data_IF_344855644090
#
_entry.id   IF_344855644090
#
_cell.length_a   1.000
_cell.length_b   1.000
_cell.length_c   1.000
_cell.angle_alpha   90.00
_cell.angle_beta   90.00
_cell.angle_gamma   90.00
#
_symmetry.space_group_name_H-M   'P 1'
#
loop_
_entity.id
_entity.type
_entity.pdbx_description
1 polymer ?
#
# COMPACT_ATOMS: atom_id res chain seq x y z
N UNK A 1 21.27 25.20 27.88
CA UNK A 1 21.62 23.27 28.02
C UNK A 1 20.88 22.46 27.01
N UNK A 2 21.72 21.98 25.97
CA UNK A 2 21.10 20.98 25.19
C UNK A 2 21.51 19.86 26.05
N UNK A 3 20.56 18.77 26.89
CA UNK A 3 20.57 17.84 27.23
C UNK A 3 20.24 16.49 26.21
N UNK A 4 21.83 16.09 25.65
CA UNK A 4 21.69 14.86 24.79
C UNK A 4 21.20 13.55 25.51
N UNK A 5 20.51 13.00 24.80
CA UNK A 5 19.86 11.92 25.15
C UNK A 5 20.48 10.54 25.36
N UNK A 6 20.48 10.13 26.45
CA UNK A 6 21.43 8.72 26.02
C UNK A 6 20.91 7.83 24.92
N UNK A 7 21.91 6.75 24.47
CA UNK A 7 21.75 6.23 23.37
C UNK A 7 20.11 5.19 23.51
N UNK A 8 19.61 4.72 24.68
CA UNK A 8 18.79 4.23 25.05
C UNK A 8 17.51 5.17 24.97
N UNK A 9 17.54 6.26 25.64
CA UNK A 9 16.64 7.23 25.67
C UNK A 9 16.12 7.30 24.19
N UNK A 10 17.10 7.77 23.18
CA UNK A 10 16.97 7.78 22.03
C UNK A 10 16.57 6.87 21.31
N UNK A 11 16.65 5.55 21.40
CA UNK A 11 15.81 4.18 21.10
C UNK A 11 14.88 4.06 21.32
N UNK A 12 14.56 4.61 23.07
CA UNK A 12 12.91 4.71 23.01
C UNK A 12 11.97 5.64 22.33
N UNK A 13 12.65 6.83 22.58
CA UNK A 13 12.15 8.05 21.71
C UNK A 13 11.99 7.37 20.27
N UNK A 14 12.62 6.71 19.07
CA UNK A 14 12.52 6.32 18.21
C UNK A 14 11.48 5.16 17.69
N UNK A 15 11.71 4.32 18.86
CA UNK A 15 10.61 2.82 19.04
C UNK A 15 9.17 3.78 19.31
N UNK A 16 8.77 4.91 19.65
CA UNK A 16 8.13 5.71 20.20
C UNK A 16 7.00 6.46 18.74
N UNK A 17 8.32 6.95 18.35
CA UNK A 17 7.98 7.98 16.93
C UNK A 17 7.77 6.60 15.81
N UNK A 18 7.86 5.50 15.42
CA UNK A 18 7.60 4.25 15.09
C UNK A 18 6.55 3.47 14.67
N UNK A 19 6.27 3.29 16.36
CA UNK A 19 5.17 2.85 17.03
C UNK A 19 3.55 3.90 16.46
N UNK A 20 4.13 5.03 16.31
CA UNK A 20 3.21 6.32 15.67
C UNK A 20 2.89 6.39 14.49
N UNK A 21 3.51 6.00 14.06
CA UNK A 21 3.48 5.93 12.02
C UNK A 21 3.42 4.49 11.88
N UNK A 22 3.59 3.45 12.72
CA UNK A 22 2.67 2.14 12.13
C UNK A 22 1.62 2.04 11.34
N UNK A 23 0.61 2.56 11.68
CA UNK A 23 -0.42 3.20 10.62
C UNK A 23 -0.21 3.25 9.10
N UNK A 24 0.03 4.63 9.23
CA UNK A 24 0.41 4.84 7.92
C UNK A 24 1.65 3.91 7.18
N UNK A 25 2.35 3.17 7.75
CA UNK A 25 3.10 2.06 7.21
C UNK A 25 2.64 0.89 6.88
N UNK A 26 1.25 0.58 6.83
CA UNK A 26 0.16 -0.43 6.67
C UNK A 26 -1.09 -0.01 6.27
N UNK A 27 -0.93 1.21 5.88
CA UNK A 27 -1.93 1.78 5.14
C UNK A 27 -1.53 1.29 3.53
N UNK A 28 -3.02 0.75 2.96
CA UNK A 28 -3.04 0.57 1.33
C UNK A 28 -3.07 1.58 0.78
N UNK A 29 -2.30 2.97 1.00
CA UNK A 29 -2.62 4.24 0.01
C UNK A 29 -3.27 3.95 -1.66
N UNK A 30 -2.05 3.28 -2.19
CA UNK A 30 -1.93 2.91 -3.29
C UNK A 30 -3.80 1.84 -3.85
N UNK A 31 -4.00 1.42 -3.10
CA UNK A 31 -5.11 0.49 -3.35
C UNK A 31 -6.58 1.37 -3.32
N UNK A 32 -6.50 2.15 -2.21
CA UNK A 32 -7.47 3.56 -2.14
C UNK A 32 -7.71 4.33 -3.26
N UNK A 33 -6.38 4.50 -3.57
CA UNK A 33 -6.23 5.24 -4.83
C UNK A 33 -6.82 4.84 -6.23
N UNK A 34 -5.97 3.56 -6.63
CA UNK A 34 -6.78 3.09 -7.75
C UNK A 34 -8.16 2.78 -7.71
N UNK A 35 -8.73 2.87 -6.67
CA UNK A 35 -10.19 2.69 -6.47
C UNK A 35 -10.59 4.05 -6.52
N UNK A 36 -10.40 4.98 -6.32
CA UNK A 36 -10.59 6.69 -6.63
C UNK A 36 -10.63 6.46 -8.26
N UNK A 37 -9.74 5.97 -8.54
CA UNK A 37 -9.14 6.41 -10.20
C UNK A 37 -10.43 5.81 -11.11
N UNK A 38 -10.58 4.66 -10.57
CA UNK A 38 -11.92 3.68 -11.72
C UNK A 38 -13.31 4.20 -10.76
N UNK A 39 -13.08 5.00 -9.65
CA UNK A 39 -14.51 5.44 -9.52
C UNK A 39 -14.98 7.19 -10.52
N UNK A 40 -13.24 7.40 -11.00
CA UNK A 40 -13.85 9.00 -11.55
C UNK A 40 -13.53 8.14 -13.24
N UNK A 41 -12.94 7.22 -13.52
CA UNK A 41 -13.32 6.85 -14.80
C UNK A 41 -14.66 6.56 -14.92
N UNK A 42 -15.64 6.01 -14.32
CA UNK A 42 -16.96 5.31 -14.57
C UNK A 42 -17.28 6.24 -14.28
N UNK A 43 -17.46 7.62 -13.82
CA UNK A 43 -18.47 8.72 -13.66
C UNK A 43 -17.90 10.06 -14.93
N UNK A 44 -16.71 9.72 -15.69
CA UNK A 44 -16.44 10.88 -16.74
C UNK A 44 -17.17 9.72 -18.16
N UNK A 45 -16.98 8.45 -17.83
CA UNK A 45 -17.40 7.19 -19.06
C UNK A 45 -18.60 7.66 -19.28
N UNK A 46 -19.70 7.53 -18.19
CA UNK A 46 -21.23 7.91 -17.91
C UNK A 46 -21.33 9.63 -18.41
N UNK A 47 -20.83 10.48 -18.04
CA UNK A 47 -21.12 12.10 -18.65
C UNK A 47 -20.79 11.95 -20.47
N UNK A 48 -19.43 11.49 -20.42
CA UNK A 48 -19.12 11.51 -22.33
C UNK A 48 -20.44 10.44 -22.67
N UNK A 49 -20.80 9.68 -21.90
CA UNK A 49 -22.06 8.83 -22.81
C UNK A 49 -23.70 9.12 -22.60
N UNK A 50 -24.19 9.97 -21.73
CA UNK A 50 -25.60 10.69 -21.57
C UNK A 50 -25.40 11.92 -21.73
N UNK A 51 -24.56 12.51 -21.24
CA UNK A 51 -24.42 14.14 -21.70
C UNK A 51 -23.36 14.66 -22.62
N UNK A 52 -22.85 14.12 -24.13
CA UNK A 52 -22.21 14.74 -24.57
C UNK A 52 -21.90 16.33 -24.98
N UNK A 53 -23.31 16.94 -25.29
CA UNK A 53 -22.90 18.11 -25.36
C UNK A 53 -22.27 19.43 -24.23
N UNK A 54 -22.74 18.31 -22.79
CA UNK A 54 -21.97 18.94 -21.73
C UNK A 54 -21.00 18.87 -21.50
N UNK A 55 -20.33 18.01 -21.87
CA UNK A 55 -19.59 16.94 -21.94
C UNK A 55 -18.53 16.69 -22.86
N UNK A 56 -18.24 17.56 -23.87
CA UNK A 56 -17.75 16.80 -25.38
C UNK A 56 -16.29 16.35 -24.87
N UNK A 57 -16.46 14.99 -26.20
CA UNK A 57 -15.29 14.15 -25.87
C UNK A 57 -13.61 14.61 -26.11
N UNK A 58 -13.67 15.79 -26.76
CA UNK A 58 -12.55 16.42 -26.97
C UNK A 58 -11.93 17.30 -26.39
N UNK A 59 -13.19 17.46 -25.12
CA UNK A 59 -12.52 18.15 -23.73
C UNK A 59 -12.26 17.48 -22.64
N UNK A 60 -13.07 16.12 -22.40
CA UNK A 60 -13.37 15.07 -21.30
C UNK A 60 -12.72 13.85 -21.47
N UNK A 61 -12.05 13.38 -21.97
CA UNK A 61 -12.02 11.67 -22.76
C UNK A 61 -10.20 11.53 -21.97
N UNK A 62 -9.59 12.57 -21.78
CA UNK A 62 -7.98 12.45 -21.06
C UNK A 62 -8.18 11.68 -19.89
N UNK A 63 -7.10 10.64 -19.59
CA UNK A 63 -7.02 10.70 -18.15
C UNK A 63 -7.00 11.70 -17.32
N UNK A 64 -6.11 12.74 -17.20
CA UNK A 64 -6.01 13.76 -16.49
C UNK A 64 -7.60 14.36 -16.28
N UNK A 65 -8.17 14.23 -17.44
CA UNK A 65 -9.85 15.31 -17.13
C UNK A 65 -10.44 14.74 -16.47
N UNK A 66 -10.07 13.49 -15.87
CA UNK A 66 -11.45 12.90 -14.69
C UNK A 66 -11.45 13.95 -13.49
N UNK A 67 -10.62 14.76 -12.96
CA UNK A 67 -10.79 15.67 -12.17
C UNK A 67 -11.89 16.79 -13.17
N UNK A 68 -11.37 17.42 -14.44
CA UNK A 68 -12.20 18.54 -14.76
C UNK A 68 -13.72 18.08 -14.80
N UNK A 69 -13.90 16.83 -15.33
CA UNK A 69 -15.47 16.21 -14.93
C UNK A 69 -16.00 16.54 -13.40
N UNK A 70 -15.04 16.21 -12.95
CA UNK A 70 -15.45 16.78 -11.79
C UNK A 70 -16.12 18.07 -11.33
N UNK A 71 -15.29 18.66 -11.32
CA UNK A 71 -15.02 20.45 -11.60
C UNK A 71 -16.53 21.17 -12.17
N UNK A 72 -16.67 20.73 -13.30
CA UNK A 72 -17.94 20.96 -13.95
C UNK A 72 -19.07 20.51 -13.88
N UNK A 73 -19.04 19.33 -12.65
CA UNK A 73 -20.46 18.71 -12.29
C UNK A 73 -20.40 19.77 -10.95
N UNK A 74 -19.54 20.12 -10.12
CA UNK A 74 -19.94 21.06 -9.20
C UNK A 74 -20.51 22.52 -9.99
N UNK A 75 -20.42 23.07 -11.03
CA UNK A 75 -21.15 23.78 -11.49
C UNK A 75 -22.70 23.91 -11.71
N UNK A 76 -23.27 22.55 -11.22
CA UNK A 76 -24.39 21.84 -11.42
C UNK A 76 -25.10 21.82 -10.17
N UNK A 77 -24.59 22.02 -8.89
CA UNK A 77 -24.66 22.47 -7.64
C UNK A 77 -24.91 23.92 -7.44
N UNK A 78 -24.10 24.89 -7.88
CA UNK A 78 -23.97 26.29 -8.30
C UNK A 78 -25.72 26.53 -9.29
N UNK A 79 -26.47 25.45 -9.81
CA UNK A 79 -27.51 25.89 -10.45
C UNK A 79 -27.26 26.28 -11.73
N UNK A 80 -26.19 26.29 -12.63
CA UNK A 80 -25.51 26.26 -13.92
C UNK A 80 -26.84 25.56 -14.80
N UNK A 81 -27.13 26.13 -15.77
CA UNK A 81 -28.17 25.55 -16.88
C UNK A 81 -27.14 24.49 -17.80
N UNK A 82 -27.74 22.90 -17.69
CA UNK A 82 -27.26 22.33 -18.49
C UNK A 82 -28.41 21.51 -19.64
N UNK A 83 -27.60 21.52 -20.43
CA UNK A 83 -28.32 20.50 -21.81
C UNK A 83 -29.47 19.39 -21.24
N UNK A 84 -28.58 18.69 -20.88
CA UNK A 84 -28.86 17.00 -20.67
C UNK A 84 -29.36 16.63 -19.18
N UNK A 85 -29.43 17.91 -18.03
CA UNK A 85 -29.63 18.05 -17.08
C UNK A 85 -28.74 17.38 -15.55
N UNK A 86 -28.32 17.67 -14.57
CA UNK A 86 -27.48 17.69 -14.08
C UNK A 86 -27.12 15.92 -13.77
N UNK A 87 -25.62 15.65 -14.13
CA UNK A 87 -24.97 14.77 -13.83
C UNK A 87 -24.54 14.03 -12.19
N UNK A 88 -24.47 14.79 -11.33
CA UNK A 88 -24.17 15.14 -10.14
C UNK A 88 -24.96 13.87 -9.29
N UNK A 89 -26.40 14.08 -9.15
CA UNK A 89 -27.33 12.56 -8.69
C UNK A 89 -26.49 11.08 -9.41
N UNK A 90 -26.13 10.78 -10.27
CA UNK A 90 -25.24 9.61 -11.04
C UNK A 90 -24.18 9.57 -10.49
N UNK A 91 -23.53 10.58 -10.40
CA UNK A 91 -21.69 10.30 -9.80
C UNK A 91 -22.24 10.15 -8.35
N UNK A 92 -23.16 10.73 -7.46
CA UNK A 92 -23.20 10.40 -5.60
C UNK A 92 -23.81 9.28 -5.76
N UNK A 93 -24.66 8.61 -6.98
CA UNK A 93 -25.22 7.09 -7.01
C UNK A 93 -23.62 6.05 -6.59
N UNK A 94 -23.22 6.22 -7.99
CA UNK A 94 -21.93 5.90 -8.01
C UNK A 94 -21.31 5.96 -6.95
N UNK A 95 -20.64 7.03 -6.04
CA UNK A 95 -19.78 7.28 -5.09
C UNK A 95 -20.61 5.97 -3.69
N UNK A 96 -21.98 6.60 -4.10
CA UNK A 96 -22.24 5.33 -2.81
C UNK A 96 -21.94 3.97 -3.03
N UNK A 97 -22.40 3.37 -4.20
CA UNK A 97 -21.99 2.19 -4.69
C UNK A 97 -20.77 1.41 -4.08
N UNK A 98 -19.45 2.32 -4.40
CA UNK A 98 -18.63 2.14 -4.06
C UNK A 98 -17.97 1.93 -2.39
N UNK A 99 -18.69 2.93 -1.55
CA UNK A 99 -18.42 3.16 -0.17
C UNK A 99 -19.38 1.71 0.12
N UNK A 100 -20.89 1.80 0.01
CA UNK A 100 -21.10 0.26 0.26
C UNK A 100 -20.25 -1.47 0.28
N UNK A 101 -19.63 -1.30 -1.09
CA UNK A 101 -19.24 -2.34 -1.33
C UNK A 101 -17.85 -2.72 -0.77
N UNK A 102 -17.24 -1.39 -0.73
CA UNK A 102 -15.81 -1.56 -0.26
C UNK A 102 -15.54 -0.96 0.86
N UNK A 103 -16.28 0.38 1.24
CA UNK A 103 -16.39 0.35 2.77
C UNK A 103 -15.20 1.15 3.15
N UNK A 104 -14.42 0.47 4.83
CA UNK A 104 -13.20 0.72 5.34
C UNK A 104 -12.24 -0.12 5.15
N UNK A 105 -12.64 -0.99 4.10
CA UNK A 105 -11.66 -2.41 3.59
C UNK A 105 -9.84 -1.86 4.01
N UNK A 106 -9.76 -0.90 3.32
CA UNK A 106 -7.91 -0.77 3.34
C UNK A 106 -7.92 -0.32 5.07
N UNK A 107 -8.70 0.81 5.65
CA UNK A 107 -8.12 0.99 7.28
C UNK A 107 -8.29 0.00 7.74
N UNK A 108 -9.41 -1.00 7.69
CA UNK A 108 -9.91 -2.41 8.31
C UNK A 108 -8.79 -3.30 8.56
N UNK A 109 -7.90 -3.23 7.06
CA UNK A 109 -7.08 -4.46 6.73
C UNK A 109 -5.61 -3.74 7.45
N UNK A 110 -5.28 -2.18 7.28
CA UNK A 110 -4.03 -1.43 8.44
C UNK A 110 -4.08 -1.92 10.19
N UNK A 111 -5.55 -1.62 10.47
CA UNK A 111 -5.63 -2.18 12.10
C UNK A 111 -5.29 -3.43 12.26
N UNK A 112 -5.68 -4.35 11.85
CA UNK A 112 -5.07 -5.74 11.61
C UNK A 112 -3.88 -5.70 11.77
N UNK A 113 -3.27 -5.15 10.72
CA UNK A 113 -2.10 -5.73 10.59
C UNK A 113 -1.02 -4.37 12.29
N UNK A 114 -1.91 -3.87 12.23
CA UNK A 114 -1.29 -3.05 13.37
C UNK A 114 -1.35 -3.49 14.79
N UNK A 115 -2.94 -4.29 15.08
CA UNK A 115 -3.12 -4.85 16.04
C UNK A 115 -2.52 -6.53 16.04
N UNK A 116 -2.15 -7.04 14.97
CA UNK A 116 -0.87 -8.52 15.08
C UNK A 116 0.42 -7.94 15.76
N UNK A 117 -0.10 -7.69 17.27
CA UNK A 117 1.59 -8.25 18.24
C UNK A 117 1.84 -9.00 17.84
N UNK A 118 3.19 -9.45 17.63
CA UNK A 118 3.28 -11.16 17.83
C UNK A 118 2.67 -11.35 19.06
N UNK A 119 2.34 -12.90 18.88
CA UNK A 119 1.56 -13.39 20.36
C UNK A 119 3.37 -13.52 21.33
N UNK A 120 3.05 -12.70 22.79
CA UNK A 120 3.29 -12.52 23.74
C UNK A 120 2.47 -13.96 24.13
N UNK A 121 3.31 -14.88 24.08
CA UNK A 121 2.87 -15.87 25.04
C UNK A 121 4.50 -15.68 25.26
N UNK A 122 4.43 -15.07 26.71
CA UNK A 122 5.68 -15.66 27.67
C UNK A 122 6.41 -16.77 28.04
N UNK A 123 6.61 -17.11 26.96
CA UNK A 123 7.96 -18.14 26.63
C UNK A 123 8.79 -17.53 26.91
N UNK A 124 9.41 -17.55 27.59
CA UNK A 124 10.98 -16.74 27.63
C UNK A 124 11.65 -17.61 27.31
N UNK A 125 11.77 -18.22 25.96
CA UNK A 125 12.93 -18.37 25.41
C UNK A 125 13.70 -16.88 25.31
N UNK A 126 15.18 -17.37 25.95
CA UNK A 126 15.91 -15.82 25.30
C UNK A 126 16.01 -16.12 23.88
N UNK A 127 15.63 -15.30 23.37
CA UNK A 127 16.43 -15.38 21.68
C UNK A 127 17.15 -14.48 21.75
N UNK A 128 18.78 -15.58 21.74
CA UNK A 128 19.76 -14.87 21.51
C UNK A 128 19.75 -14.03 20.55
N UNK A 129 19.89 -12.76 21.15
CA UNK A 129 19.71 -11.63 20.16
C UNK A 129 21.12 -12.05 18.93
N UNK A 130 20.66 -12.08 17.62
CA UNK A 130 21.59 -12.33 16.54
C UNK A 130 22.62 -11.65 16.91
N UNK A 131 23.73 -12.02 16.68
CA UNK A 131 25.17 -11.54 16.99
C UNK A 131 24.97 -9.82 15.68
N UNK A 132 25.49 -8.83 16.40
CA UNK A 132 25.59 -8.24 15.03
C UNK A 132 27.27 -8.40 14.19
N UNK A 133 27.49 -9.90 15.09
CA UNK A 133 28.95 -9.98 13.77
C UNK A 133 28.27 -10.63 12.72
N UNK A 134 29.11 -9.64 11.78
CA UNK A 134 28.87 -11.03 10.20
C UNK A 134 29.02 -12.34 9.82
N UNK A 135 28.15 -13.00 9.73
CA UNK A 135 28.79 -14.29 9.28
C UNK A 135 29.67 -14.14 8.28
N UNK A 136 30.83 -15.34 9.38
CA UNK A 136 31.73 -15.29 8.85
C UNK A 136 32.29 -15.65 7.40
N UNK A 137 31.85 -16.11 6.59
CA UNK A 137 31.52 -16.18 5.21
C UNK A 137 31.39 -14.66 4.81
N UNK A 138 31.02 -13.84 4.92
CA UNK A 138 30.96 -12.39 4.64
C UNK A 138 32.45 -11.77 4.39
N UNK A 139 33.14 -12.05 5.25
CA UNK A 139 35.01 -11.92 5.83
C UNK A 139 35.77 -12.86 4.66
N UNK A 140 35.13 -14.10 4.10
CA UNK A 140 35.92 -14.28 2.92
C UNK A 140 36.18 -13.74 1.62
N UNK A 141 37.17 -14.04 0.91
CA UNK A 141 37.18 -13.46 -0.10
C UNK A 141 36.18 -14.73 -1.12
N UNK A 142 35.62 -13.58 -2.42
CA UNK A 142 34.38 -14.02 -3.03
C UNK A 142 34.68 -15.56 -3.47
N UNK A 143 36.18 -15.79 -3.96
CA UNK A 143 36.58 -17.02 -4.27
C UNK A 143 36.23 -18.05 -3.65
N UNK A 144 36.40 -18.19 -2.23
CA UNK A 144 36.45 -18.81 -1.18
C UNK A 144 34.90 -19.34 -1.11
N UNK A 145 33.97 -18.40 -0.98
CA UNK A 145 32.80 -18.05 -0.43
C UNK A 145 32.01 -19.08 -1.46
N UNK A 146 32.37 -19.26 -2.84
CA UNK A 146 31.73 -19.97 -3.66
C UNK A 146 32.17 -21.72 -3.54
N UNK A 147 32.63 -22.11 -2.59
CA UNK A 147 33.64 -23.77 -2.31
C UNK A 147 31.97 -23.59 -1.19
N UNK A 148 31.51 -22.81 -0.47
CA UNK A 148 30.71 -23.54 0.55
C UNK A 148 29.49 -23.60 0.47
N UNK A 149 28.68 -22.92 -0.21
CA UNK A 149 27.48 -23.20 -1.17
C UNK A 149 27.20 -24.31 -2.07
N UNK A 150 27.93 -25.35 -1.68
CA UNK A 150 27.72 -26.27 -2.63
C UNK A 150 26.76 -27.10 -1.48
N UNK A 151 25.08 -26.93 -2.13
CA UNK A 151 24.36 -27.93 -1.30
C UNK A 151 24.67 -29.13 -1.83
N UNK A 152 25.14 -29.97 -1.14
CA UNK A 152 25.33 -31.33 -1.49
C UNK A 152 23.91 -32.45 -0.72
N UNK A 153 23.22 -32.80 -1.51
CA UNK A 153 22.08 -33.37 -1.12
C UNK A 153 22.45 -34.62 -1.03
N UNK A 154 22.90 -35.84 0.38
CA UNK A 154 22.85 -37.37 0.05
C UNK A 154 21.66 -37.57 0.28
N UNK A 155 21.21 -38.68 -0.53
CA UNK A 155 20.60 -39.76 -0.64
C UNK A 155 20.67 -40.46 0.44
N UNK A 156 20.17 -41.61 0.69
CA UNK A 156 19.63 -42.60 2.00
C UNK A 156 20.62 -43.84 1.61
N UNK A 157 21.18 -44.17 0.53
CA UNK A 157 22.09 -44.97 0.59
C UNK A 157 23.42 -44.16 0.41
N UNK A 158 23.51 -42.92 0.72
CA UNK A 158 24.79 -41.91 1.09
C UNK A 158 25.72 -41.84 -0.26
N UNK A 159 25.10 -41.48 -1.35
CA UNK A 159 25.10 -40.86 -2.46
C UNK A 159 24.96 -39.74 -2.56
N UNK A 160 26.15 -38.95 -2.95
CA UNK A 160 25.92 -37.33 -3.30
C UNK A 160 25.64 -36.79 -4.15
N UNK A 161 24.32 -35.91 -5.02
CA UNK A 161 24.00 -35.08 -5.67
C UNK A 161 24.03 -34.35 -5.56
N UNK A 162 24.32 -33.08 -6.45
CA UNK A 162 24.32 -31.76 -6.86
C UNK A 162 22.74 -31.50 -7.53
N UNK A 163 22.04 -30.42 -6.92
CA UNK A 163 20.12 -30.40 -7.02
C UNK A 163 20.03 -29.83 -8.76
N UNK A 164 20.90 -29.33 -8.57
CA UNK A 164 21.46 -28.72 -10.30
C UNK A 164 22.63 -29.08 -11.28
N UNK A 165 22.29 -30.10 -11.59
CA UNK A 165 23.38 -30.99 -12.38
C UNK A 165 22.16 -31.49 -13.68
#
# INVERSE_FOLDING_TARGET
KRRNLTSIQTLSTFKKALKKDEFALHFNVMALYLRCIHLLRRIQEHCLTHAPLDYPWEAFHEGLDMNHVINCMMLDLAGARRLHGSMFPAAVKFLREVIEKEGDTEYAQATARCEMKPNGGDTKVDEIEPSFENPPEDSMPLLTRGMFWMVVVRDENGDCRMPFG
#
